data_IF_350200250769
#
_entry.id   IF_350200250769
#
_cell.length_a   1.000
_cell.length_b   1.000
_cell.length_c   1.000
_cell.angle_alpha   90.00
_cell.angle_beta   90.00
_cell.angle_gamma   90.00
#
_symmetry.space_group_name_H-M   'P 1'
#
loop_
_entity.id
_entity.type
_entity.pdbx_description
1 polymer ?
#
# COMPACT_ATOMS: atom_id res chain seq x y z
N UNK A 1 -32.17 -40.47 4.29
CA UNK A 1 -31.96 -40.00 5.96
C UNK A 1 -30.77 -39.23 5.68
N UNK A 2 -29.64 -40.24 5.60
CA UNK A 2 -28.12 -39.26 5.32
C UNK A 2 -28.08 -38.13 4.21
N UNK A 3 -28.63 -38.14 3.38
CA UNK A 3 -28.45 -37.22 2.06
C UNK A 3 -29.06 -35.71 2.83
N UNK A 4 -30.08 -35.71 3.50
CA UNK A 4 -30.72 -34.39 4.04
C UNK A 4 -29.90 -34.02 5.50
N UNK A 5 -29.09 -34.97 5.82
CA UNK A 5 -28.26 -34.36 7.25
C UNK A 5 -27.12 -33.67 6.34
N UNK A 6 -26.62 -34.20 5.44
CA UNK A 6 -25.79 -33.77 4.71
C UNK A 6 -25.79 -32.21 4.09
N UNK A 7 -26.61 -32.28 3.65
CA UNK A 7 -27.22 -30.49 3.31
C UNK A 7 -27.58 -29.78 4.32
N UNK A 8 -27.98 -30.00 5.58
CA UNK A 8 -28.55 -29.37 6.46
C UNK A 8 -27.25 -28.99 7.01
N UNK A 9 -25.65 -29.64 6.94
CA UNK A 9 -24.59 -28.97 7.60
C UNK A 9 -23.56 -28.09 7.27
N UNK A 10 -24.57 -28.33 5.73
CA UNK A 10 -23.69 -27.68 4.28
C UNK A 10 -24.21 -26.08 5.16
N UNK A 11 -25.06 -26.44 4.87
CA UNK A 11 -25.89 -24.92 4.74
C UNK A 11 -25.68 -24.52 6.08
N UNK A 12 -25.58 -24.62 7.19
CA UNK A 12 -25.22 -24.54 8.28
C UNK A 12 -23.58 -23.71 8.23
N UNK A 13 -22.89 -24.42 7.57
CA UNK A 13 -21.31 -24.12 7.18
C UNK A 13 -21.54 -22.74 6.29
N UNK A 14 -22.16 -22.43 5.42
CA UNK A 14 -22.55 -21.59 4.68
C UNK A 14 -23.16 -20.25 4.97
N UNK A 15 -23.92 -20.29 6.13
CA UNK A 15 -24.49 -19.26 6.85
C UNK A 15 -23.83 -18.87 8.23
N UNK A 16 -22.57 -20.07 8.67
CA UNK A 16 -21.36 -19.33 10.02
C UNK A 16 -20.22 -18.52 9.09
N UNK A 17 -20.42 -19.26 7.69
CA UNK A 17 -19.36 -18.40 6.69
C UNK A 17 -19.82 -16.64 6.46
N UNK A 18 -21.04 -16.70 6.15
CA UNK A 18 -21.96 -15.38 5.71
C UNK A 18 -21.83 -14.40 7.03
N UNK A 19 -21.97 -15.36 8.02
CA UNK A 19 -21.86 -14.19 9.38
C UNK A 19 -20.69 -13.74 10.10
N UNK A 20 -19.27 -14.35 9.65
CA UNK A 20 -17.67 -13.95 9.57
C UNK A 20 -17.79 -12.92 8.77
N UNK A 21 -18.46 -12.80 7.59
CA UNK A 21 -18.21 -11.41 6.27
C UNK A 21 -18.92 -9.92 6.82
N UNK A 22 -19.47 -10.06 8.11
CA UNK A 22 -20.39 -8.91 8.16
C UNK A 22 -19.86 -8.22 9.02
N UNK A 23 -18.68 -7.92 9.73
CA UNK A 23 -18.24 -7.10 10.70
C UNK A 23 -17.13 -6.54 10.71
N UNK A 24 -17.18 -5.72 9.31
CA UNK A 24 -16.39 -4.59 9.19
C UNK A 24 -16.78 -3.26 9.51
N UNK A 25 -16.31 -2.65 10.15
CA UNK A 25 -16.57 -0.70 10.16
C UNK A 25 -16.05 -0.72 9.15
N UNK A 26 -17.00 0.04 8.48
CA UNK A 26 -16.74 0.69 6.93
C UNK A 26 -15.39 1.78 7.07
N UNK A 27 -14.84 1.70 7.22
CA UNK A 27 -13.15 2.53 7.15
C UNK A 27 -13.09 3.16 5.95
N UNK A 28 -13.34 4.89 5.96
CA UNK A 28 -12.96 5.35 4.81
C UNK A 28 -11.27 5.27 4.62
N UNK A 29 -11.11 4.71 3.40
CA UNK A 29 -9.54 5.02 3.03
C UNK A 29 -9.28 5.78 3.14
N UNK A 30 -7.98 6.21 3.47
CA UNK A 30 -6.95 7.30 3.66
C UNK A 30 -5.86 7.42 3.04
N UNK A 31 -4.92 6.04 2.88
CA UNK A 31 -3.85 6.51 1.70
C UNK A 31 -4.18 6.25 0.01
N UNK A 32 -3.26 5.92 -0.86
CA UNK A 32 -3.35 5.72 -2.00
C UNK A 32 -3.76 4.15 -2.36
N UNK A 33 -4.55 3.89 -3.26
CA UNK A 33 -4.87 2.09 -3.46
C UNK A 33 -3.90 2.11 -4.75
N UNK A 34 -2.67 1.24 -4.21
CA UNK A 34 -1.77 1.09 -5.00
C UNK A 34 -2.23 -0.45 -5.71
N UNK A 35 -3.19 -0.33 -6.78
CA UNK A 35 -3.54 -1.10 -7.63
C UNK A 35 -2.69 -1.95 -8.59
N UNK A 36 -1.80 -1.18 -8.68
CA UNK A 36 -0.59 -1.89 -9.76
C UNK A 36 0.68 -2.28 -8.55
N UNK A 37 1.00 -2.31 -7.33
CA UNK A 37 1.54 -2.73 -6.71
C UNK A 37 2.38 -3.91 -7.21
N UNK A 38 2.03 -5.03 -7.68
CA UNK A 38 3.06 -6.06 -8.26
C UNK A 38 3.41 -5.58 -9.23
N UNK A 39 3.83 -4.35 -10.12
CA UNK A 39 5.39 -3.61 -10.76
C UNK A 39 5.75 -2.73 -9.78
N UNK A 40 5.46 -2.41 -9.00
CA UNK A 40 6.14 -1.66 -7.82
C UNK A 40 6.30 -1.62 -6.40
N UNK A 41 6.68 -3.38 -6.10
CA UNK A 41 6.08 -3.45 -4.42
C UNK A 41 7.40 -3.04 -3.67
N UNK A 42 8.42 -2.29 -4.02
CA UNK A 42 8.88 -1.40 -2.92
C UNK A 42 8.00 -0.09 -2.24
N UNK A 43 6.98 0.53 -2.93
CA UNK A 43 6.19 0.99 -2.75
C UNK A 43 5.44 0.96 -1.41
N UNK A 44 5.27 -0.38 -1.21
CA UNK A 44 4.50 -1.35 -0.09
C UNK A 44 5.13 -1.83 0.61
N UNK A 45 6.29 -2.91 0.35
CA UNK A 45 7.30 -3.66 1.44
C UNK A 45 8.82 -3.38 1.54
N UNK A 46 9.16 -2.63 2.40
CA UNK A 46 10.63 -2.22 2.14
C UNK A 46 11.47 -2.70 2.34
N UNK A 47 10.87 -4.26 2.31
CA UNK A 47 12.08 -5.45 2.11
C UNK A 47 12.26 -6.23 0.66
N UNK A 48 11.37 -5.86 -0.17
CA UNK A 48 11.61 -5.87 -1.35
C UNK A 48 12.91 -5.29 -2.44
N UNK A 49 13.31 -4.17 -0.90
CA UNK A 49 14.24 -3.26 -1.69
C UNK A 49 15.86 -4.88 -2.11
N UNK A 50 16.14 -4.40 -3.61
CA UNK A 50 17.30 -4.94 -3.97
C UNK A 50 17.12 -6.69 -4.72
N UNK A 51 15.64 -6.98 -3.96
CA UNK A 51 14.98 -8.33 -4.66
C UNK A 51 15.72 -8.54 -5.84
N UNK A 52 16.27 -7.76 -7.31
CA UNK A 52 16.21 -7.94 -8.10
C UNK A 52 17.68 -8.10 -8.75
N UNK A 53 18.62 -7.93 -7.37
CA UNK A 53 19.62 -8.43 -7.46
C UNK A 53 20.15 -7.44 -8.42
N UNK A 54 19.52 -5.99 -9.18
CA UNK A 54 20.71 -5.40 -9.82
C UNK A 54 20.01 -3.80 -9.30
N UNK A 55 20.51 -2.60 -9.87
CA UNK A 55 19.96 -1.32 -9.91
C UNK A 55 18.65 -1.54 -10.70
N UNK A 56 17.53 -1.37 -10.39
CA UNK A 56 16.04 -1.12 -10.91
C UNK A 56 15.93 0.14 -10.17
N UNK A 57 15.04 1.03 -11.55
CA UNK A 57 14.10 2.02 -11.28
C UNK A 57 12.64 1.82 -12.17
N UNK A 58 11.73 2.02 -11.15
CA UNK A 58 10.18 1.71 -11.33
C UNK A 58 9.97 3.13 -11.48
N UNK A 59 8.63 3.62 -12.64
CA UNK A 59 8.06 4.73 -12.42
C UNK A 59 6.82 4.34 -13.07
N UNK A 60 6.12 4.46 -12.54
CA UNK A 60 4.28 4.26 -12.83
C UNK A 60 3.70 5.54 -12.23
N UNK A 61 2.60 5.95 -13.26
CA UNK A 61 1.51 6.86 -13.62
C UNK A 61 0.28 6.22 -13.17
N UNK A 62 -0.65 6.49 -12.65
CA UNK A 62 -1.89 6.28 -12.57
C UNK A 62 -3.16 7.57 -12.07
N UNK A 63 -3.82 7.89 -13.66
CA UNK A 63 -5.54 8.80 -13.27
C UNK A 63 -6.63 7.66 -13.40
N UNK A 64 -7.10 7.85 -12.30
CA UNK A 64 -8.77 7.46 -12.64
C UNK A 64 -9.44 8.23 -13.33
N UNK A 65 -11.22 7.89 -13.52
CA UNK A 65 -12.06 8.61 -14.13
C UNK A 65 -11.76 9.51 -14.74
N UNK A 66 -10.97 9.38 -15.64
CA UNK A 66 -10.33 10.04 -17.00
C UNK A 66 -11.56 11.17 -17.87
N UNK A 67 -11.51 12.56 -17.67
CA UNK A 67 -12.58 13.77 -17.66
C UNK A 67 -13.22 13.69 -16.65
N UNK A 68 -12.73 13.81 -15.71
CA UNK A 68 -13.66 14.26 -13.82
C UNK A 68 -12.28 15.25 -13.54
N UNK A 69 -13.01 16.04 -13.40
CA UNK A 69 -11.62 16.87 -12.33
C UNK A 69 -11.65 16.82 -11.43
N UNK A 70 -10.39 17.29 -10.94
CA UNK A 70 -10.24 16.92 -9.25
C UNK A 70 -10.52 14.86 -9.42
N UNK A 71 -10.39 14.06 -10.41
CA UNK A 71 -9.85 12.49 -10.34
C UNK A 71 -8.53 12.62 -10.03
N UNK A 72 -8.75 11.33 -9.06
CA UNK A 72 -7.65 10.59 -8.18
C UNK A 72 -6.42 10.73 -9.22
N UNK A 73 -5.27 10.74 -8.86
CA UNK A 73 -3.99 10.88 -10.11
C UNK A 73 -2.91 10.84 -8.76
N UNK A 74 -2.14 9.45 -9.21
CA UNK A 74 -1.36 8.85 -8.53
C UNK A 74 0.11 8.74 -8.99
N UNK A 75 1.54 9.08 -8.85
CA UNK A 75 2.58 9.06 -9.71
C UNK A 75 3.31 8.23 -8.77
N UNK A 76 4.14 7.41 -8.86
CA UNK A 76 5.03 6.53 -7.94
C UNK A 76 6.58 6.73 -9.10
N UNK A 77 7.86 6.91 -8.09
CA UNK A 77 8.90 6.75 -8.61
C UNK A 77 9.83 6.27 -7.80
N UNK A 78 10.11 4.87 -7.73
CA UNK A 78 11.20 4.07 -6.88
C UNK A 78 12.37 3.66 -7.38
N UNK A 79 13.58 3.39 -6.86
CA UNK A 79 14.91 3.27 -7.02
C UNK A 79 15.62 2.19 -6.19
N UNK A 80 16.03 1.00 -6.32
CA UNK A 80 16.69 0.24 -5.00
C UNK A 80 17.81 -0.73 -5.40
N UNK A 81 18.55 -0.56 -4.99
CA UNK A 81 19.86 -1.40 -5.36
C UNK A 81 20.57 -2.48 -4.26
N UNK A 82 20.86 -3.63 -4.18
CA UNK A 82 21.65 -3.98 -3.56
C UNK A 82 23.17 -3.47 -3.17
N UNK A 83 23.68 -3.28 -2.41
CA UNK A 83 25.04 -2.82 -2.32
C UNK A 83 26.13 -4.21 -2.46
N UNK A 84 27.50 -3.59 -2.54
CA UNK A 84 28.60 -4.47 -2.76
C UNK A 84 28.17 -6.01 -2.06
N UNK A 85 28.07 -5.87 -0.62
CA UNK A 85 27.65 -6.76 -0.01
C UNK A 85 26.23 -7.44 -0.39
N UNK A 86 25.77 -7.83 -1.19
CA UNK A 86 24.19 -8.50 -1.11
C UNK A 86 23.62 -8.64 -0.81
N UNK A 87 23.70 -8.88 0.63
CA UNK A 87 22.89 -9.04 1.97
C UNK A 87 21.91 -7.69 2.20
N UNK A 88 22.60 -6.24 2.00
CA UNK A 88 22.47 -5.17 2.62
C UNK A 88 21.48 -4.50 1.10
N UNK A 89 20.54 -4.13 0.99
CA UNK A 89 20.08 -3.26 -0.09
C UNK A 89 19.14 -2.10 0.22
N UNK A 90 19.43 -0.61 -0.48
CA UNK A 90 18.76 0.80 -0.11
C UNK A 90 17.77 0.41 -1.31
N UNK A 91 16.86 1.48 -0.90
CA UNK A 91 15.40 1.47 -1.92
C UNK A 91 15.38 3.27 -1.28
N UNK A 92 14.41 4.00 -2.02
CA UNK A 92 13.89 4.83 -2.39
C UNK A 92 12.97 5.19 -3.11
N UNK A 93 11.98 5.51 -2.55
CA UNK A 93 10.42 6.39 -2.85
C UNK A 93 9.86 7.30 -3.00
N UNK A 94 9.40 7.85 -3.73
CA UNK A 94 8.91 9.11 -3.97
C UNK A 94 7.24 8.64 -4.77
N UNK A 95 6.18 9.06 -3.70
CA UNK A 95 5.01 9.01 -4.45
C UNK A 95 4.16 10.44 -4.05
N UNK A 96 3.38 10.77 -5.23
CA UNK A 96 2.86 11.70 -5.64
C UNK A 96 1.05 11.38 -5.42
N UNK A 97 0.03 11.41 -4.82
CA UNK A 97 -1.01 11.10 -5.21
C UNK A 97 -1.98 12.53 -4.74
N UNK A 98 -2.80 12.83 -5.58
CA UNK A 98 -3.44 13.79 -6.01
C UNK A 98 -5.20 13.66 -6.36
N UNK A 99 -6.28 14.18 -5.08
CA UNK A 99 -7.40 13.77 -5.35
C UNK A 99 -8.06 15.12 -4.80
N UNK A 100 -8.60 15.55 -5.40
CA UNK A 100 -10.09 16.89 -5.50
C UNK A 100 -9.14 18.11 -5.01
N UNK A 101 -9.28 18.46 -3.80
CA UNK A 101 -8.25 19.53 -3.61
C UNK A 101 -6.80 19.63 -2.52
N UNK A 102 -7.12 17.94 -2.22
CA UNK A 102 -5.81 17.56 -1.42
C UNK A 102 -4.86 16.78 -2.18
N UNK A 103 -3.33 17.13 -1.93
CA UNK A 103 -2.62 16.55 -2.72
C UNK A 103 -1.49 15.86 -1.19
N UNK A 104 -0.90 14.53 -1.53
CA UNK A 104 0.14 13.92 -0.81
C UNK A 104 1.25 13.86 -1.49
N UNK A 105 2.34 14.09 -0.72
CA UNK A 105 3.42 14.02 -1.36
C UNK A 105 4.71 12.97 -0.33
N UNK A 106 4.84 12.05 -0.80
CA UNK A 106 6.00 10.90 0.65
C UNK A 106 6.69 11.10 -0.43
N UNK A 107 7.55 10.71 0.75
CA UNK A 107 9.23 10.82 0.13
C UNK A 107 9.89 9.28 1.59
N UNK A 108 10.21 8.33 0.97
CA UNK A 108 10.66 7.48 1.66
C UNK A 108 12.26 6.62 1.48
N UNK A 109 12.95 6.35 2.52
CA UNK A 109 13.92 5.44 2.17
C UNK A 109 13.78 4.36 2.44
N UNK A 110 14.19 3.11 2.40
CA UNK A 110 14.21 1.83 2.47
C UNK A 110 15.80 1.16 2.72
N UNK A 111 15.67 0.38 3.67
CA UNK A 111 16.91 -0.49 4.20
C UNK A 111 16.70 -1.88 3.98
N UNK A 112 17.26 -2.67 3.40
CA UNK A 112 16.75 -4.51 3.31
C UNK A 112 17.92 -5.09 3.54
N UNK A 113 17.57 -6.26 4.43
CA UNK A 113 19.05 -7.13 4.85
C UNK A 113 18.21 -8.44 4.50
N UNK A 114 18.99 -9.27 3.66
CA UNK A 114 18.90 -10.60 2.82
C UNK A 114 19.69 -11.54 3.40
N UNK A 115 19.07 -13.04 3.24
CA UNK A 115 20.06 -13.76 3.60
C UNK A 115 19.03 -15.31 2.75
N UNK A 116 20.15 -15.94 2.47
CA UNK A 116 19.67 -17.39 2.21
C UNK A 116 18.94 -18.38 2.78
N UNK A 117 17.75 -18.41 2.18
CA UNK A 117 17.50 -19.74 3.59
C UNK A 117 17.43 -20.89 3.12
N UNK A 118 17.36 -21.43 1.76
CA UNK A 118 17.76 -22.47 0.85
C UNK A 118 18.68 -22.00 -0.77
N UNK A 119 19.21 -23.14 -1.25
CA UNK A 119 19.66 -23.00 -2.68
C UNK A 119 19.20 -21.72 -3.61
N UNK A 120 17.84 -21.57 -3.77
CA UNK A 120 16.55 -20.93 -4.47
C UNK A 120 16.07 -20.19 -3.80
N UNK A 121 16.07 -19.60 -2.54
CA UNK A 121 15.11 -18.80 -2.10
C UNK A 121 16.00 -17.95 -0.81
N UNK A 122 15.22 -16.73 -0.67
CA UNK A 122 15.94 -15.47 -0.12
C UNK A 122 14.96 -14.98 0.75
N UNK A 123 14.87 -14.62 2.22
CA UNK A 123 14.59 -14.13 3.32
C UNK A 123 14.75 -12.88 3.28
N UNK A 124 13.83 -11.47 3.59
CA UNK A 124 14.26 -10.12 3.58
C UNK A 124 13.38 -9.87 4.63
N UNK A 125 14.51 -8.89 5.76
CA UNK A 125 13.58 -7.95 6.58
C UNK A 125 14.42 -6.46 6.00
N UNK A 126 13.03 -6.01 5.85
CA UNK A 126 13.33 -3.81 5.78
C UNK A 126 12.45 -3.44 6.54
N UNK A 127 13.22 -2.17 6.63
CA UNK A 127 12.77 -1.14 7.64
C UNK A 127 12.52 0.04 6.50
N UNK A 128 11.41 1.20 6.73
CA UNK A 128 10.82 1.99 5.95
C UNK A 128 11.19 3.56 6.67
N UNK A 129 11.90 4.87 6.19
CA UNK A 129 11.78 5.48 7.30
C UNK A 129 11.33 6.99 6.12
N UNK A 130 10.26 7.44 6.34
CA UNK A 130 10.41 9.18 5.86
C UNK A 130 9.17 9.73 6.13
N UNK A 131 9.10 10.87 5.76
CA UNK A 131 7.70 12.06 5.90
C UNK A 131 6.96 12.03 4.35
N UNK A 132 5.16 12.38 4.83
CA UNK A 132 4.43 12.65 4.26
C UNK A 132 4.42 14.28 4.18
N UNK A 133 4.21 14.75 2.93
CA UNK A 133 4.10 16.15 3.04
C UNK A 133 2.36 16.35 2.35
N UNK A 134 1.52 16.46 3.02
CA UNK A 134 0.01 16.69 2.92
C UNK A 134 -0.31 18.17 2.69
N UNK A 135 -1.11 18.03 2.10
CA UNK A 135 -1.42 19.89 1.52
C UNK A 135 -3.10 19.15 1.15
N UNK A 136 -4.15 20.47 1.23
CA UNK A 136 -5.48 20.41 1.23
C UNK A 136 -5.82 22.11 0.78
N UNK A 137 -6.49 22.34 -0.61
CA UNK A 137 -7.19 23.79 -0.93
C UNK A 137 -8.01 23.78 -0.74
N UNK A 138 -8.78 24.07 0.01
CA UNK A 138 -10.45 24.29 -0.25
C UNK A 138 -11.33 25.34 -1.17
N UNK A 139 -10.14 26.04 -1.20
CA UNK A 139 -10.59 27.77 -2.54
C UNK A 139 -11.41 27.65 -3.45
N UNK A 140 -10.99 26.23 -3.88
CA UNK A 140 -11.79 26.19 -5.43
C UNK A 140 -12.86 25.26 -4.82
N UNK A 141 -13.72 24.82 -4.29
CA UNK A 141 -15.05 24.44 -4.11
C UNK A 141 -15.84 25.25 -4.13
N UNK A 142 -17.02 24.78 -4.37
CA UNK A 142 -18.50 25.30 -4.09
C UNK A 142 -19.36 24.80 -3.44
N UNK A 143 -19.19 25.37 -2.12
CA UNK A 143 -19.37 25.25 -1.01
C UNK A 143 -20.91 25.76 -0.94
N UNK A 144 -22.08 24.86 -0.74
CA UNK A 144 -23.55 25.69 -0.62
C UNK A 144 -23.86 26.60 0.73
N UNK A 145 -23.38 26.17 1.89
CA UNK A 145 -23.00 26.91 3.14
C UNK A 145 -21.49 27.69 3.08
N UNK A 146 -21.55 29.24 2.66
CA UNK A 146 -20.16 29.86 2.77
C UNK A 146 -19.87 30.21 4.52
N UNK A 147 -20.26 29.84 5.44
CA UNK A 147 -20.05 30.11 6.50
C UNK A 147 -19.37 28.69 7.38
N UNK A 148 -19.81 27.55 6.88
CA UNK A 148 -18.55 26.63 6.91
C UNK A 148 -17.05 26.48 7.23
N UNK A 149 -16.56 27.03 8.04
CA UNK A 149 -15.23 27.06 8.64
C UNK A 149 -14.01 26.10 8.37
N UNK A 150 -14.80 24.90 8.31
CA UNK A 150 -14.15 23.54 7.80
C UNK A 150 -13.11 23.82 6.48
N UNK A 151 -13.74 24.72 5.37
CA UNK A 151 -13.36 24.70 3.98
C UNK A 151 -12.99 26.06 3.88
N UNK A 152 -12.32 27.06 5.28
CA UNK A 152 -11.91 27.90 5.19
C UNK A 152 -10.48 28.45 4.78
N UNK A 153 -9.83 27.51 5.65
CA UNK A 153 -8.68 27.78 5.77
C UNK A 153 -7.73 26.26 5.37
N UNK A 154 -6.90 26.36 4.32
CA UNK A 154 -6.56 25.53 3.60
C UNK A 154 -5.33 24.88 4.52
N UNK A 155 -4.72 24.10 4.92
CA UNK A 155 -3.77 22.98 4.66
C UNK A 155 -2.34 22.90 4.21
N UNK A 156 -1.66 23.79 4.64
CA UNK A 156 -0.46 23.38 3.66
C UNK A 156 0.99 22.79 4.11
N UNK A 157 1.25 22.39 3.34
CA UNK A 157 2.88 21.49 3.75
C UNK A 157 2.81 21.15 5.16
N UNK A 158 1.83 20.15 5.87
CA UNK A 158 1.88 19.34 6.94
C UNK A 158 2.69 18.27 6.61
N UNK A 159 3.66 18.21 7.94
CA UNK A 159 4.74 17.11 7.48
C UNK A 159 4.38 16.07 8.62
N UNK A 160 4.49 14.41 8.23
CA UNK A 160 3.71 13.92 8.94
C UNK A 160 4.90 12.60 8.72
N UNK A 161 5.92 12.68 9.86
CA UNK A 161 6.83 11.06 9.44
C UNK A 161 5.90 10.25 9.90
N UNK A 162 6.50 8.92 9.17
CA UNK A 162 6.58 8.16 9.40
C UNK A 162 7.46 6.55 9.23
N UNK A 163 7.16 5.46 9.90
CA UNK A 163 8.17 5.04 9.18
C UNK A 163 7.72 2.81 9.53
N UNK A 164 8.02 2.15 8.82
CA UNK A 164 7.35 1.22 8.83
C UNK A 164 8.22 -0.26 8.61
N UNK A 165 8.07 -1.29 8.63
CA UNK A 165 9.03 -2.90 8.15
C UNK A 165 7.72 -4.05 7.51
N UNK A 166 8.82 -4.23 6.97
CA UNK A 166 8.33 -5.82 6.42
C UNK A 166 9.54 -6.64 6.17
N UNK A 167 8.78 -8.07 5.60
CA UNK A 167 9.54 -9.33 5.57
C UNK A 167 8.96 -9.52 4.29
N UNK A 168 10.09 -9.95 3.43
CA UNK A 168 9.88 -10.46 1.90
C UNK A 168 10.82 -11.99 1.44
N UNK A 169 9.93 -12.85 1.63
CA UNK A 169 10.45 -14.06 0.73
C UNK A 169 10.49 -14.37 -0.46
N UNK A 170 11.77 -14.47 -0.84
CA UNK A 170 11.41 -15.14 -2.29
C UNK A 170 12.04 -15.96 -3.34
N UNK A 171 11.46 -16.72 -3.84
CA UNK A 171 12.40 -17.90 -5.18
C UNK A 171 12.29 -17.07 -6.03
N UNK A 172 12.60 -17.98 -7.24
CA UNK A 172 12.33 -18.31 -8.62
C UNK A 172 10.68 -18.08 -9.13
N UNK A 173 10.09 -19.23 -8.17
CA UNK A 173 8.85 -19.30 -8.75
C UNK A 173 7.79 -19.12 -7.85
N UNK A 174 8.33 -18.20 -6.35
CA UNK A 174 7.39 -17.52 -6.02
C UNK A 174 7.83 -16.53 -5.29
N UNK A 175 6.80 -15.64 -4.54
CA UNK A 175 7.17 -15.00 -3.51
C UNK A 175 5.90 -14.70 -2.30
N UNK A 176 6.15 -14.32 -1.05
CA UNK A 176 5.81 -13.95 0.07
C UNK A 176 5.83 -12.81 0.92
N UNK A 177 5.43 -11.69 0.77
CA UNK A 177 5.59 -10.62 1.84
C UNK A 177 4.66 -9.80 2.72
N UNK A 178 5.10 -9.68 3.86
CA UNK A 178 4.24 -9.00 5.13
C UNK A 178 4.86 -7.95 5.24
N UNK A 179 4.08 -6.86 5.56
CA UNK A 179 4.25 -5.15 5.99
C UNK A 179 3.48 -4.92 5.96
N UNK A 180 4.52 -3.74 7.32
CA UNK A 180 3.31 -2.43 7.99
C UNK A 180 4.05 -0.98 7.34
N UNK A 181 3.95 -0.47 6.40
CA UNK A 181 4.18 0.70 5.69
C UNK A 181 4.59 1.64 6.49
N UNK A 182 3.57 2.03 7.10
CA UNK A 182 2.87 2.97 7.86
C UNK A 182 2.84 2.68 9.16
N UNK A 183 3.25 3.41 10.55
CA UNK A 183 3.03 2.54 11.87
C UNK A 183 2.45 4.33 12.47
N UNK A 184 3.41 4.99 12.28
CA UNK A 184 3.11 6.55 12.95
C UNK A 184 1.50 6.72 12.60
N UNK A 185 0.49 6.88 13.76
CA UNK A 185 -0.75 7.22 13.22
C UNK A 185 -0.75 8.65 13.19
N UNK A 186 -0.56 9.49 12.39
CA UNK A 186 -0.56 10.80 12.18
C UNK A 186 -1.95 11.43 12.46
N UNK A 187 -2.09 12.39 12.67
CA UNK A 187 -3.87 13.31 12.46
C UNK A 187 -3.56 14.70 12.11
N UNK A 188 -4.29 14.39 10.89
CA UNK A 188 -4.62 15.59 9.86
C UNK A 188 -4.64 16.74 10.74
N UNK A 189 -4.05 18.20 10.29
CA UNK A 189 -4.52 19.42 10.93
C UNK A 189 -6.16 19.93 10.57
N UNK A 190 -6.72 21.10 11.02
CA UNK A 190 -7.81 21.05 10.35
C UNK A 190 -8.91 19.99 10.95
N UNK A 191 -8.87 18.84 11.50
CA UNK A 191 -9.61 17.52 11.88
C UNK A 191 -10.39 17.85 12.83
N UNK A 192 -10.64 18.80 13.87
CA UNK A 192 -10.91 18.83 14.73
C UNK A 192 -12.62 19.72 14.97
N UNK A 193 -13.30 19.27 14.37
CA UNK A 193 -14.69 19.72 14.93
C UNK A 193 -15.64 18.48 14.82
N UNK A 194 -16.42 18.73 15.93
CA UNK A 194 -17.34 17.80 17.19
C UNK A 194 -17.19 16.68 17.74
N UNK A 195 -15.00 16.59 17.93
CA UNK A 195 -14.53 15.66 18.61
C UNK A 195 -14.53 14.28 17.76
N UNK A 196 -14.84 14.22 16.17
CA UNK A 196 -13.80 14.05 15.15
C UNK A 196 -12.39 14.02 14.60
N UNK A 197 -11.81 13.30 14.77
CA UNK A 197 -10.63 13.34 13.95
C UNK A 197 -9.68 12.55 13.57
N UNK A 198 -9.42 13.24 12.18
CA UNK A 198 -8.73 12.48 11.06
C UNK A 198 -7.42 11.88 11.16
N UNK A 199 -7.48 10.55 11.26
CA UNK A 199 -6.22 10.27 12.09
C UNK A 199 -5.62 9.24 10.55
N UNK A 200 -4.51 9.41 10.24
CA UNK A 200 -4.06 7.95 9.19
C UNK A 200 -4.05 6.65 10.25
N UNK A 201 -4.36 5.64 9.53
CA UNK A 201 -4.53 4.36 10.17
C UNK A 201 -3.57 3.70 9.49
N UNK A 202 -2.93 2.88 10.26
CA UNK A 202 -2.30 1.67 10.12
C UNK A 202 -2.81 0.59 8.86
N UNK A 203 -2.11 0.48 7.88
CA UNK A 203 -2.29 -0.99 7.48
C UNK A 203 -1.23 -2.20 7.30
N UNK A 204 -2.26 -3.57 7.12
CA UNK A 204 -0.56 -4.54 7.24
C UNK A 204 -1.16 -4.73 5.89
N UNK A 205 -0.29 -5.14 4.81
CA UNK A 205 -0.30 -6.10 3.84
C UNK A 205 0.38 -7.29 3.65
N UNK A 206 -0.36 -8.49 3.23
CA UNK A 206 0.04 -9.57 2.93
C UNK A 206 -0.25 -9.81 1.09
N UNK A 207 1.21 -9.76 0.65
CA UNK A 207 1.42 -10.08 -0.62
C UNK A 207 1.87 -11.27 -0.72
N UNK A 208 1.66 -12.18 -1.99
CA UNK A 208 1.93 -13.18 -2.40
C UNK A 208 1.94 -13.63 -4.26
N UNK A 209 2.53 -14.02 -4.46
CA UNK A 209 2.52 -14.48 -6.08
C UNK A 209 3.62 -16.16 -6.15
N UNK A 210 2.96 -16.36 -7.48
CA UNK A 210 4.03 -17.73 -8.25
C UNK A 210 3.50 -17.57 -9.29
N UNK A 211 5.08 -17.72 -9.85
CA UNK A 211 5.54 -17.88 -11.37
C UNK A 211 5.51 -19.59 -11.89
N UNK A 212 4.33 -19.40 -12.45
CA UNK A 212 3.69 -20.59 -13.70
C UNK A 212 4.79 -20.34 -14.96
N UNK A 213 5.22 -21.50 -15.24
CA UNK A 213 5.77 -21.70 -16.57
C UNK A 213 4.94 -22.13 -17.14
N UNK A 214 4.07 -21.78 -18.84
CA UNK A 214 2.85 -22.03 -19.22
C UNK A 214 3.62 -23.07 -20.62
N UNK A 215 5.07 -22.26 -20.76
CA UNK A 215 6.12 -22.61 -22.10
C UNK A 215 6.78 -21.67 -22.17
N UNK A 216 8.35 -21.95 -23.19
CA UNK A 216 9.30 -21.48 -23.49
C UNK A 216 8.96 -19.69 -23.56
N UNK A 217 7.98 -19.46 -23.56
CA UNK A 217 7.53 -17.84 -24.02
C UNK A 217 6.59 -17.24 -23.16
N UNK A 218 5.39 -17.95 -22.35
CA UNK A 218 4.61 -17.00 -21.53
C UNK A 218 4.70 -17.92 -20.36
N UNK A 219 4.85 -17.06 -19.10
CA UNK A 219 4.79 -17.00 -17.89
C UNK A 219 3.16 -16.59 -17.49
N UNK A 220 2.70 -17.36 -16.56
CA UNK A 220 1.63 -16.64 -15.44
C UNK A 220 1.96 -16.44 -14.23
N UNK A 221 1.73 -15.69 -13.99
CA UNK A 221 2.46 -14.80 -12.24
C UNK A 221 0.87 -14.74 -11.65
N UNK A 222 0.15 -15.02 -10.93
CA UNK A 222 -1.62 -14.84 -10.09
C UNK A 222 -0.27 -14.51 -8.98
N UNK A 223 -0.91 -13.28 -8.33
CA UNK A 223 -0.69 -12.46 -7.83
C UNK A 223 -1.97 -12.10 -6.57
N UNK A 224 -1.46 -12.54 -5.68
CA UNK A 224 -2.58 -11.72 -4.28
C UNK A 224 -1.95 -10.88 -3.17
N UNK A 225 -3.19 -9.50 -2.94
CA UNK A 225 -2.86 -8.96 -1.79
C UNK A 225 -3.75 -8.88 -1.00
N UNK A 226 -3.56 -8.31 0.13
CA UNK A 226 -4.65 -8.75 1.29
C UNK A 226 -4.44 -7.27 2.55
#
# INVERSE_FOLDING_TARGET
>A
MKKTVFNIKLIALSMLSITFLSVEEVSAQQDAQYSMYMFNPLAVNPAYAGSREALSVTMLGRKQWVNIDGAPATATLSIHSPLKNEAISLGLSIIQDEIGPTKNTSFYGDLAYRFNVSANSKLAFGVKGGLDMFSASFGSLRVDDGSDVKYTTPIRNQLMPNFGFGIYLNSESYYVGLTAPKIIQNQFEGSTTNGVRSIQNRHFFLTAGKTIKLNSVVDLVPSFVM
#
